data_IF_955111852549
#
_entry.id   IF_955111852549
#
_cell.length_a   1.000
_cell.length_b   1.000
_cell.length_c   1.000
_cell.angle_alpha   90.00
_cell.angle_beta   90.00
_cell.angle_gamma   90.00
#
_symmetry.space_group_name_H-M   'P 1'
#
loop_
_entity.id
_entity.type
_entity.pdbx_description
1 polymer ?
#
# COMPACT_ATOMS: atom_id res chain seq x y z
N UNK A 1 0.12 -15.13 -14.57
CA UNK A 1 -1.38 -14.79 -14.65
C UNK A 1 -1.04 -13.00 -14.40
N UNK A 2 -2.31 -12.57 -14.60
CA UNK A 2 -2.70 -11.19 -14.68
C UNK A 2 -2.66 -10.61 -13.40
N UNK A 3 -2.22 -9.77 -13.21
CA UNK A 3 -2.34 -8.81 -12.48
C UNK A 3 -3.11 -7.72 -12.13
N UNK A 4 -3.86 -8.14 -10.94
CA UNK A 4 -5.74 -7.29 -10.68
C UNK A 4 -5.30 -5.91 -10.34
N UNK A 5 -5.93 -4.65 -11.03
CA UNK A 5 -5.49 -3.37 -10.55
C UNK A 5 -6.96 -3.09 -10.42
N UNK A 6 -7.25 -2.32 -9.39
CA UNK A 6 -8.35 -1.89 -8.51
C UNK A 6 -8.31 -0.70 -8.62
N UNK A 7 -9.74 0.65 -9.52
CA UNK A 7 -9.88 1.44 -9.66
C UNK A 7 -10.23 2.33 -7.99
N UNK A 8 -9.73 3.41 -7.69
CA UNK A 8 -9.92 4.47 -7.08
C UNK A 8 -11.58 3.96 -6.45
N UNK A 9 -12.36 4.10 -6.92
CA UNK A 9 -14.20 3.84 -6.62
C UNK A 9 -14.50 2.53 -6.21
N UNK A 10 -13.41 1.95 -6.98
CA UNK A 10 -13.95 0.24 -6.45
C UNK A 10 -12.91 -0.09 -4.58
N UNK A 11 -11.95 0.77 -4.40
CA UNK A 11 -11.68 0.59 -3.28
C UNK A 11 -12.48 1.16 -2.11
N UNK A 12 -12.98 -0.29 -1.30
CA UNK A 12 -13.43 -0.07 -0.15
C UNK A 12 -12.36 0.10 1.42
N UNK A 13 -13.68 1.09 2.07
CA UNK A 13 -12.50 0.88 3.43
C UNK A 13 -12.68 -0.46 4.34
N UNK A 14 -11.32 -0.73 4.93
CA UNK A 14 -11.32 -2.06 5.88
C UNK A 14 -11.69 -1.87 7.00
N UNK A 15 -12.33 -3.36 7.41
CA UNK A 15 -13.56 -3.49 8.22
C UNK A 15 -12.68 -4.48 9.34
N UNK A 16 -11.72 -4.92 9.28
CA UNK A 16 -11.32 -5.71 9.67
C UNK A 16 -9.08 -5.53 9.56
N UNK A 17 -8.44 -6.29 10.50
CA UNK A 17 -7.05 -6.40 10.05
C UNK A 17 -6.68 -6.76 8.70
N UNK A 18 -7.29 -7.92 8.54
CA UNK A 18 -6.79 -8.92 7.17
C UNK A 18 -7.58 -7.40 6.14
N UNK A 19 -8.52 -7.17 5.96
CA UNK A 19 -8.86 -6.37 4.94
C UNK A 19 -7.45 -4.88 4.95
N UNK A 20 -7.23 -4.51 6.43
CA UNK A 20 -6.32 -3.13 6.05
C UNK A 20 -5.13 -3.33 5.85
N UNK A 21 -4.64 -4.97 6.08
CA UNK A 21 -3.32 -5.16 5.54
C UNK A 21 -3.11 -5.69 3.97
N UNK A 22 -4.43 -5.93 3.27
CA UNK A 22 -4.44 -6.56 2.34
C UNK A 22 -4.84 -4.98 1.20
N UNK A 23 -5.63 -4.22 1.81
CA UNK A 23 -5.74 -2.84 1.07
C UNK A 23 -4.66 -1.68 1.35
N UNK A 24 -3.56 -1.86 2.13
CA UNK A 24 -1.89 -1.24 2.41
C UNK A 24 -0.99 -2.16 1.15
N UNK A 25 -1.03 -3.72 1.52
CA UNK A 25 -0.51 -4.01 0.68
C UNK A 25 -0.64 -3.82 -1.11
N UNK A 26 -1.93 -3.93 -1.61
CA UNK A 26 -2.15 -3.17 -2.59
C UNK A 26 -1.80 -1.83 -3.38
N UNK A 27 -1.59 -1.19 -2.51
CA UNK A 27 -1.16 0.38 -2.50
C UNK A 27 0.40 0.06 -2.74
N UNK A 28 0.84 -0.58 -1.97
CA UNK A 28 2.43 -0.11 -1.75
C UNK A 28 2.48 -0.94 -3.16
N UNK A 29 2.24 -2.36 -3.67
CA UNK A 29 2.30 -3.26 -4.67
C UNK A 29 2.31 -2.01 -6.43
N UNK A 30 1.36 -1.20 -5.91
CA UNK A 30 1.75 -0.19 -7.31
C UNK A 30 3.15 0.92 -7.47
N UNK A 31 3.81 1.08 -6.11
CA UNK A 31 4.70 1.83 -5.44
C UNK A 31 5.98 1.11 -6.01
N UNK A 32 5.78 0.48 -6.23
CA UNK A 32 7.08 -0.89 -6.13
C UNK A 32 7.25 -1.56 -7.59
N UNK A 33 9.00 -2.34 -7.77
CA UNK A 33 9.02 -3.25 -8.69
C UNK A 33 8.80 -4.76 -7.71
N UNK A 34 8.12 -5.76 -8.23
CA UNK A 34 8.82 -7.30 -7.81
C UNK A 34 8.07 -8.10 -9.18
N UNK A 35 8.66 -9.29 -8.69
CA UNK A 35 8.42 -10.25 -9.98
C UNK A 35 7.25 -10.17 -9.75
N UNK A 36 6.61 -10.22 -9.30
CA UNK A 36 5.14 -11.13 -8.98
C UNK A 36 4.01 -9.82 -8.01
N UNK A 37 3.18 -9.83 -8.51
CA UNK A 37 1.96 -8.87 -8.09
C UNK A 37 0.55 -9.30 -8.28
N UNK A 38 -0.76 -9.65 -6.86
CA UNK A 38 -1.60 -10.45 -6.86
C UNK A 38 -2.45 -9.21 -7.47
N UNK A 39 -2.20 -8.44 -6.57
CA UNK A 39 -3.26 -6.69 -6.95
C UNK A 39 -2.65 -5.82 -6.26
N UNK A 40 -2.73 -4.74 -7.42
CA UNK A 40 -2.83 -3.53 -7.56
C UNK A 40 -3.81 -3.06 -7.48
N UNK A 41 -3.55 -1.70 -6.16
CA UNK A 41 -4.95 -0.44 -6.12
C UNK A 41 -4.31 0.75 -7.17
N UNK A 42 -5.38 1.99 -7.62
CA UNK A 42 -4.78 3.10 -7.39
C UNK A 42 -4.48 3.74 -6.07
N UNK A 43 -3.38 4.59 -6.32
CA UNK A 43 -2.82 4.98 -5.25
C UNK A 43 -3.76 6.67 -5.40
N UNK A 44 -4.15 7.00 -4.66
CA UNK A 44 -4.63 8.36 -4.68
C UNK A 44 -4.64 9.21 -3.29
N UNK A 45 -5.16 10.58 -2.95
CA UNK A 45 -5.11 11.07 -1.47
C UNK A 45 -6.20 10.31 -0.87
N UNK A 46 -7.22 9.71 -1.97
CA UNK A 46 -8.61 9.31 -0.91
C UNK A 46 -8.33 7.76 -0.70
N UNK A 47 -7.31 7.41 -2.04
CA UNK A 47 -7.15 5.82 -1.13
C UNK A 47 -6.11 5.73 -0.18
N UNK A 48 -5.06 6.40 -0.03
CA UNK A 48 -4.04 6.75 1.26
C UNK A 48 -5.00 6.76 2.26
N UNK A 49 -5.88 7.76 2.70
CA UNK A 49 -7.08 8.28 3.68
C UNK A 49 -7.50 7.08 4.28
N UNK A 50 -8.23 6.03 3.15
CA UNK A 50 -8.97 5.08 3.66
C UNK A 50 -7.88 3.67 4.28
N UNK A 51 -6.65 4.15 3.27
CA UNK A 51 -5.43 3.28 4.09
C UNK A 51 -5.57 2.90 5.77
N UNK A 52 -5.14 4.52 5.37
CA UNK A 52 -4.71 5.16 7.12
C UNK A 52 -6.10 4.68 8.19
N UNK A 53 -7.34 4.91 7.77
CA UNK A 53 -8.40 4.69 8.56
C UNK A 53 -8.81 3.57 8.73
N UNK A 54 -8.52 2.68 7.53
CA UNK A 54 -8.31 0.93 7.87
C UNK A 54 -7.25 0.62 8.71
N UNK A 55 -5.67 1.68 8.74
CA UNK A 55 -4.80 0.92 9.86
C UNK A 55 -5.86 0.85 11.75
N UNK A 56 -6.32 1.49 11.69
CA UNK A 56 -7.03 1.54 13.16
C UNK A 56 -7.85 0.26 13.43
N UNK A 57 -8.26 -0.94 12.64
CA UNK A 57 -8.61 -1.93 12.57
C UNK A 57 -7.34 -3.03 12.71
N UNK A 58 -5.89 -2.17 12.58
CA UNK A 58 -4.61 -3.80 13.09
C UNK A 58 -4.41 -3.69 14.42
N UNK A 59 -4.74 -5.16 14.80
CA UNK A 59 -4.89 -5.65 16.17
C UNK A 59 -3.77 -5.68 16.75
N UNK A 60 -2.25 -5.30 16.51
CA UNK A 60 -1.27 -5.40 16.94
C UNK A 60 -0.63 -4.17 17.18
N UNK A 61 -0.28 -3.37 18.55
CA UNK A 61 -0.61 -1.88 18.80
C UNK A 61 1.07 -1.33 17.78
N UNK A 62 2.20 -2.10 17.79
CA UNK A 62 3.34 -2.10 17.50
C UNK A 62 2.56 -1.58 16.18
N UNK A 63 2.17 -2.71 15.09
CA UNK A 63 1.97 -3.21 13.86
C UNK A 63 1.12 -1.88 13.21
N UNK A 64 0.16 -1.58 14.29
CA UNK A 64 -0.64 -0.11 13.50
C UNK A 64 0.07 1.44 13.74
N UNK A 65 0.91 1.19 14.89
CA UNK A 65 1.74 2.46 14.85
C UNK A 65 2.60 2.42 14.04
N UNK A 66 2.79 1.31 13.66
CA UNK A 66 4.46 1.58 12.56
C UNK A 66 3.49 1.98 11.11
N UNK A 67 2.56 0.86 10.73
CA UNK A 67 2.02 1.54 9.46
C UNK A 67 1.25 2.52 9.62
N UNK A 68 1.00 3.22 10.75
CA UNK A 68 0.23 4.58 10.32
C UNK A 68 1.30 6.13 10.29
N UNK A 69 2.68 5.79 10.59
CA UNK A 69 3.68 6.83 11.14
C UNK A 69 4.15 6.41 9.20
N UNK A 70 4.35 4.83 8.92
CA UNK A 70 4.74 5.01 7.24
C UNK A 70 4.08 5.68 6.31
N UNK A 71 2.50 5.52 6.43
CA UNK A 71 1.51 5.84 5.19
C UNK A 71 1.14 7.34 5.50
N UNK A 72 1.65 7.94 6.87
CA UNK A 72 0.84 9.53 6.96
C UNK A 72 2.02 10.09 5.72
N UNK A 73 3.63 9.53 5.48
CA UNK A 73 4.49 10.17 4.33
C UNK A 73 3.64 10.23 3.36
N UNK A 74 2.69 9.32 2.63
CA UNK A 74 1.97 9.30 1.58
C UNK A 74 0.98 10.66 1.73
N UNK A 75 0.77 10.81 2.61
CA UNK A 75 -0.09 12.16 2.03
C UNK A 75 0.47 13.01 1.71
N UNK A 76 1.83 13.09 1.89
CA UNK A 76 2.98 15.02 1.29
C UNK A 76 3.23 14.40 0.10
N UNK A 77 2.92 12.72 -0.83
CA UNK A 77 3.21 12.50 -1.81
C UNK A 77 4.97 11.64 -1.38
N UNK A 78 5.49 11.81 -0.08
CA UNK A 78 6.39 10.94 0.00
C UNK A 78 6.23 9.71 0.30
N UNK A 79 6.73 8.65 -1.34
CA UNK A 79 6.34 7.36 -1.51
C UNK A 79 7.36 6.79 -1.22
N UNK A 80 8.78 7.42 -0.47
CA UNK A 80 10.44 7.06 -0.44
C UNK A 80 10.71 5.44 0.53
N UNK A 81 9.35 5.03 1.23
CA UNK A 81 9.17 4.08 2.20
C UNK A 81 7.84 2.85 1.83
N UNK A 82 7.98 3.24 0.35
CA UNK A 82 6.77 2.30 -0.10
C UNK A 82 7.55 0.57 0.16
N UNK A 83 8.99 -0.01 -0.43
CA UNK A 83 9.57 -0.87 -0.16
C UNK A 83 9.48 -1.52 1.07
N UNK A 84 9.76 -0.71 2.17
CA UNK A 84 9.70 -1.27 3.42
C UNK A 84 8.12 -1.50 4.02
N UNK A 85 7.30 -0.55 3.48
CA UNK A 85 5.60 -1.01 3.72
C UNK A 85 5.18 -1.88 2.97
N UNK A 86 5.65 -2.32 1.49
CA UNK A 86 5.17 -3.33 0.73
C UNK A 86 5.61 -4.71 1.72
N UNK A 87 7.20 -4.58 1.73
CA UNK A 87 7.44 -6.02 2.53
C UNK A 87 7.10 -5.71 3.93
N UNK A 88 6.82 -5.13 4.75
CA UNK A 88 6.12 -5.14 5.51
C UNK A 88 5.11 -6.05 6.05
N UNK A 89 4.14 -5.55 5.49
CA UNK A 89 2.46 -6.26 5.06
C UNK A 89 2.25 -7.61 4.25
N UNK A 90 3.44 -7.28 3.49
CA UNK A 90 3.64 -9.20 2.44
C UNK A 90 4.40 -10.17 3.90
N UNK A 91 5.43 -9.83 4.51
CA UNK A 91 5.35 -10.77 5.84
C UNK A 91 4.62 -10.92 6.33
N UNK A 92 3.50 -10.10 6.80
CA UNK A 92 2.05 -9.94 8.16
C UNK A 92 1.61 -10.78 7.07
N UNK A 93 1.68 -11.07 5.67
CA UNK A 93 0.31 -12.22 5.15
C UNK A 93 1.39 -13.63 4.56
N UNK A 94 2.41 -14.08 5.22
CA UNK A 94 3.29 -15.17 4.80
C UNK A 94 3.67 -15.03 3.90
N UNK A 95 4.13 -14.17 3.04
CA UNK A 95 4.32 -14.17 1.87
C UNK A 95 5.95 -14.88 1.20
N UNK A 96 5.63 -15.56 0.51
CA UNK A 96 6.93 -16.33 -0.38
C UNK A 96 7.74 -15.92 -1.64
N UNK A 97 6.56 -15.29 -2.44
CA UNK A 97 7.09 -14.69 -3.50
C UNK A 97 6.23 -13.26 -3.78
N UNK A 98 6.87 -12.80 -4.62
CA UNK A 98 6.90 -11.41 -4.91
C UNK A 98 7.56 -10.00 -3.72
N UNK A 99 8.41 -10.09 -2.71
CA UNK A 99 9.30 -9.23 -2.22
C UNK A 99 10.01 -8.39 -2.84
N UNK A 100 9.54 -7.05 -2.63
CA UNK A 100 9.86 -6.06 -3.41
C UNK A 100 11.49 -5.41 -2.83
N UNK A 101 12.30 -4.72 -3.97
CA UNK A 101 13.60 -4.46 -3.62
C UNK A 101 13.85 -2.87 -4.12
N UNK A 102 12.89 -2.49 -4.92
CA UNK A 102 13.10 -1.76 -5.89
C UNK A 102 11.83 -0.29 -5.76
N UNK A 103 11.86 0.96 -5.55
CA UNK A 103 10.35 1.91 -5.91
C UNK A 103 10.21 1.61 -7.30
N UNK A 104 8.86 1.87 -8.05
CA UNK A 104 8.77 2.14 -9.63
C UNK A 104 8.59 3.31 -9.53
N UNK A 105 9.71 4.31 -9.33
CA UNK A 105 10.02 5.05 -9.79
C UNK A 105 8.87 6.30 -10.96
N UNK A 106 8.89 5.72 -12.23
CA UNK A 106 7.78 6.12 -13.60
C UNK A 106 6.56 6.48 -12.63
N UNK A 107 6.14 5.37 -11.82
CA UNK A 107 4.67 5.00 -11.31
C UNK A 107 4.55 6.05 -10.26
N UNK A 108 5.41 6.09 -9.34
CA UNK A 108 5.68 7.53 -8.02
C UNK A 108 5.63 8.65 -9.51
N UNK A 109 6.32 9.22 -10.38
CA UNK A 109 6.36 9.91 -10.99
C UNK A 109 5.39 10.66 -11.13
N UNK A 110 4.37 9.28 -11.71
CA UNK A 110 3.13 9.77 -12.17
C UNK A 110 2.26 10.28 -11.67
N UNK A 111 2.11 9.70 -10.35
CA UNK A 111 1.28 9.64 -9.46
C UNK A 111 1.50 11.60 -8.77
N UNK A 112 2.37 11.59 -8.38
CA UNK A 112 3.01 12.51 -8.12
C UNK A 112 2.71 14.06 -8.65
N UNK A 113 3.13 14.05 -10.22
CA UNK A 113 2.33 14.71 -11.32
C UNK A 113 0.78 14.99 -11.27
N UNK A 114 -0.07 14.06 -11.19
CA UNK A 114 -1.48 14.19 -10.96
C UNK A 114 -2.04 15.00 -9.71
N UNK A 115 -1.12 14.62 -8.52
CA UNK A 115 -2.04 14.66 -6.72
C UNK A 115 -0.85 15.69 -6.43
N UNK A 116 0.24 15.69 -6.53
CA UNK A 116 0.76 16.68 -5.77
C UNK A 116 1.49 17.91 -6.08
#
# INVERSE_FOLDING_TARGET
>A
METIYIKEKDVVKPRSNNEAIKLIHSLANTLVKAEYKWQCSEVTPKTIKLALEGVEEIKDNYDRMHLRNSLTKWKSGDFSNAVEVHNYVWEMMDGNVGKAEVLDKDKIQSILNEYY
#
